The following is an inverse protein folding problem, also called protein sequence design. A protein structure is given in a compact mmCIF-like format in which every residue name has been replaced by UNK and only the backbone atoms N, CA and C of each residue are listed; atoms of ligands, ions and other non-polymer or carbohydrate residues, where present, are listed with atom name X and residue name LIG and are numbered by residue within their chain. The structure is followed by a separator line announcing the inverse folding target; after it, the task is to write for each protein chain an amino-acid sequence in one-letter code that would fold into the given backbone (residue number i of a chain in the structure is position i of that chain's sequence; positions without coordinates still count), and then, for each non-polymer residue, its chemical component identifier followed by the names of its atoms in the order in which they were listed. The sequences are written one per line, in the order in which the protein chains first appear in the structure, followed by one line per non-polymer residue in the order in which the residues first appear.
data_IF_978096207212
#
_entry.id   IF_978096207212
#
_cell.length_a   1.000
_cell.length_b   1.000
_cell.length_c   1.000
_cell.angle_alpha   90.00
_cell.angle_beta   90.00
_cell.angle_gamma   90.00
#
_symmetry.space_group_name_H-M   'P 1'
#
loop_
_entity.id
_entity.type
_entity.pdbx_description
1 polymer ?
#
# COMPACT_ATOMS: atom_id res chain seq x y z
N UNK A 1 60.16 -29.76 39.62
CA UNK A 1 59.52 -28.69 39.90
C UNK A 1 58.91 -27.98 38.74
N UNK A 2 58.04 -27.75 38.13
CA UNK A 2 57.87 -27.85 37.16
C UNK A 2 57.46 -25.95 36.66
N UNK A 3 58.08 -25.44 35.80
CA UNK A 3 57.42 -24.03 35.41
C UNK A 3 56.68 -23.76 33.99
N UNK A 4 55.53 -23.70 34.94
CA UNK A 4 54.06 -22.99 34.10
C UNK A 4 54.45 -22.52 33.11
N UNK A 5 54.20 -22.83 31.72
CA UNK A 5 53.50 -22.18 30.44
C UNK A 5 52.32 -21.27 30.81
N UNK A 6 52.00 -20.60 30.12
CA UNK A 6 51.18 -19.81 29.69
C UNK A 6 51.52 -18.77 28.09
N UNK A 7 51.04 -19.75 27.55
CA UNK A 7 50.71 -19.30 26.06
C UNK A 7 49.02 -19.40 25.70
N UNK A 8 48.40 -18.54 25.25
CA UNK A 8 47.12 -18.36 25.06
C UNK A 8 46.40 -17.98 25.77
N UNK A 9 45.77 -16.97 25.28
CA UNK A 9 44.83 -16.92 24.14
C UNK A 9 44.33 -15.32 23.77
N UNK A 10 44.65 -15.18 21.98
CA UNK A 10 44.12 -13.63 21.60
C UNK A 10 43.07 -13.81 20.95
N UNK A 11 42.03 -12.98 22.09
CA UNK A 11 40.45 -12.63 21.59
C UNK A 11 40.20 -11.85 20.52
N UNK A 12 40.61 -11.95 19.35
CA UNK A 12 39.78 -12.04 18.03
C UNK A 12 38.37 -11.25 18.19
N UNK A 13 38.07 -10.54 19.00
CA UNK A 13 36.29 -10.35 19.17
C UNK A 13 36.31 -9.71 17.90
N UNK A 14 35.83 -10.39 16.81
CA UNK A 14 34.99 -9.55 15.82
C UNK A 14 34.17 -9.03 15.80
N UNK A 15 33.84 -7.69 16.11
CA UNK A 15 32.99 -6.94 15.99
C UNK A 15 32.18 -6.55 14.56
N UNK A 16 31.74 -7.39 14.18
CA UNK A 16 30.74 -7.28 13.20
C UNK A 16 29.48 -6.08 13.40
N UNK A 17 29.57 -4.44 12.54
CA UNK A 17 28.07 -4.02 12.73
C UNK A 17 26.78 -4.80 12.23
N UNK A 18 25.99 -5.13 13.43
CA UNK A 18 24.67 -5.36 12.98
C UNK A 18 24.41 -5.18 11.90
N UNK A 19 24.27 -5.95 10.54
CA UNK A 19 23.17 -5.24 9.38
C UNK A 19 22.04 -5.28 9.86
N UNK A 20 21.72 -4.42 10.18
CA UNK A 20 19.98 -4.20 10.23
C UNK A 20 19.35 -4.31 8.66
N UNK A 21 18.96 -5.30 8.91
CA UNK A 21 18.43 -6.19 7.76
C UNK A 21 16.94 -5.04 7.83
N UNK A 22 17.13 -3.84 7.82
CA UNK A 22 15.70 -3.39 6.83
C UNK A 22 14.86 -3.87 6.62
N UNK A 23 14.04 -4.95 6.83
CA UNK A 23 13.00 -5.71 6.37
C UNK A 23 11.92 -4.60 5.33
N UNK A 24 11.51 -5.45 4.27
CA UNK A 24 10.83 -4.32 3.66
C UNK A 24 9.36 -3.71 5.23
N UNK A 25 9.77 -2.47 5.26
CA UNK A 25 8.68 -1.79 6.24
C UNK A 25 7.20 -2.48 5.64
N UNK A 26 6.59 -3.03 6.85
CA UNK A 26 5.19 -3.60 6.99
C UNK A 26 4.45 -1.84 7.18
N UNK A 27 4.11 -1.41 5.90
CA UNK A 27 3.63 -0.34 5.68
C UNK A 27 2.60 -0.09 6.50
N UNK A 28 2.40 0.37 8.15
CA UNK A 28 1.79 0.14 8.50
C UNK A 28 0.21 0.78 8.09
N UNK A 29 -0.76 0.22 8.20
CA UNK A 29 -2.21 0.29 7.32
C UNK A 29 -2.77 2.27 8.27
N UNK A 30 -2.21 2.64 7.17
CA UNK A 30 -2.49 3.94 7.72
C UNK A 30 -4.02 4.27 7.15
N UNK A 31 -4.92 4.32 7.70
CA UNK A 31 -6.79 4.41 7.39
C UNK A 31 -7.14 5.59 8.17
N UNK A 32 -6.04 6.66 8.70
CA UNK A 32 -6.43 7.25 9.52
C UNK A 32 -7.54 8.60 8.60
N UNK A 33 -7.21 9.03 7.45
CA UNK A 33 -7.31 10.26 6.39
C UNK A 33 -7.79 9.69 5.41
N UNK A 34 -8.94 10.17 4.55
CA UNK A 34 -8.92 9.69 3.36
C UNK A 34 -7.97 9.73 2.30
N UNK A 35 -6.78 10.70 2.62
CA UNK A 35 -5.80 10.79 1.75
C UNK A 35 -4.66 9.08 2.14
N UNK A 36 -4.46 8.93 3.18
CA UNK A 36 -3.17 8.29 3.98
C UNK A 36 -4.06 6.58 2.92
N UNK A 37 -5.33 6.53 3.35
CA UNK A 37 -5.97 5.47 3.12
C UNK A 37 -5.63 4.81 1.67
N UNK A 38 -6.14 5.52 0.71
CA UNK A 38 -5.76 6.27 -1.07
C UNK A 38 -4.15 5.18 -1.12
N UNK A 39 -3.37 6.10 -0.73
CA UNK A 39 -2.02 6.17 -0.65
C UNK A 39 -1.44 5.00 0.02
N UNK A 40 -2.27 4.39 0.82
CA UNK A 40 -2.05 3.28 1.36
C UNK A 40 -1.97 1.87 0.45
N UNK A 41 -3.51 2.75 0.10
CA UNK A 41 -4.15 1.17 -1.11
C UNK A 41 -2.91 1.03 -2.55
N UNK A 42 -3.37 2.31 -2.44
CA UNK A 42 -1.83 2.57 -4.08
C UNK A 42 -0.73 1.51 -3.57
N UNK A 43 0.08 2.15 -2.68
CA UNK A 43 1.27 1.22 -1.94
C UNK A 43 0.92 -0.09 -1.98
N UNK A 44 0.04 -0.61 -1.28
CA UNK A 44 -0.11 -1.70 -1.50
C UNK A 44 -0.04 -2.95 -2.69
N UNK A 45 -1.03 -2.54 -3.82
CA UNK A 45 -1.40 -2.15 -4.90
C UNK A 45 0.17 -2.70 -5.52
N UNK A 46 1.23 -1.54 -5.74
CA UNK A 46 2.26 -1.81 -6.17
C UNK A 46 3.40 -2.47 -5.60
N UNK A 47 3.22 -3.16 -4.04
CA UNK A 47 4.38 -3.49 -3.73
C UNK A 47 3.47 -5.46 -3.84
N UNK A 48 2.20 -5.49 -4.52
CA UNK A 48 1.54 -6.75 -4.60
C UNK A 48 1.41 -7.30 -3.20
N UNK A 49 1.05 -6.54 -2.74
CA UNK A 49 0.31 -7.09 -0.94
C UNK A 49 -0.82 -7.64 -1.29
N UNK A 50 -1.35 -8.32 -1.47
CA UNK A 50 -2.50 -8.96 -1.69
C UNK A 50 -3.42 -8.84 -0.49
N UNK A 51 -2.50 -9.60 0.71
CA UNK A 51 -3.29 -9.23 2.35
C UNK A 51 -3.60 -7.97 2.82
N UNK A 52 -2.57 -7.00 2.65
CA UNK A 52 -2.61 -5.82 3.22
C UNK A 52 -3.76 -4.89 2.14
N UNK A 53 -3.60 -5.30 0.60
CA UNK A 53 -4.63 -4.78 0.27
C UNK A 53 -6.01 -5.32 0.45
N UNK A 54 -6.27 -6.38 0.73
CA UNK A 54 -7.82 -6.81 1.11
C UNK A 54 -8.39 -5.71 2.88
N UNK A 55 -6.91 -5.74 3.38
CA UNK A 55 -7.35 -4.81 4.76
C UNK A 55 -7.76 -3.11 4.38
N UNK A 56 -7.51 -2.46 3.27
CA UNK A 56 -8.02 -1.32 2.83
C UNK A 56 -9.24 -1.36 2.08
N UNK A 57 -10.36 -2.68 2.11
CA UNK A 57 -11.22 -2.45 1.93
C UNK A 57 -12.57 -3.01 2.71
N UNK A 58 -13.95 -2.99 2.41
CA UNK A 58 -15.09 -2.75 3.31
C UNK A 58 -14.66 -4.85 3.13
N UNK A 59 -15.00 -5.48 3.92
CA UNK A 59 -15.83 -6.73 4.18
C UNK A 59 -16.33 -7.64 3.38
N UNK A 60 -17.06 -6.76 2.34
CA UNK A 60 -18.07 -7.62 1.54
C UNK A 60 -16.77 -7.68 0.28
N UNK A 61 -16.24 -6.63 0.08
CA UNK A 61 -15.25 -6.62 -1.36
C UNK A 61 -14.00 -7.56 -1.10
N UNK A 62 -13.50 -8.29 0.11
CA UNK A 62 -12.60 -8.64 0.33
C UNK A 62 -12.01 -10.01 -0.66
N UNK A 63 -13.31 -11.24 -0.28
CA UNK A 63 -13.35 -11.92 -1.62
C UNK A 63 -12.80 -11.57 -2.52
N UNK A 64 -13.49 -10.58 -3.47
CA UNK A 64 -13.22 -10.23 -4.78
C UNK A 64 -11.99 -9.70 -5.28
N UNK A 65 -11.27 -9.59 -4.35
CA UNK A 65 -9.88 -9.31 -4.57
C UNK A 65 -9.22 -10.16 -4.48
N UNK A 66 -8.82 -10.37 -5.84
CA UNK A 66 -8.04 -11.80 -6.44
C UNK A 66 -6.81 -11.10 -6.97
N UNK A 67 -5.78 -12.24 -6.90
CA UNK A 67 -3.86 -12.05 -7.66
C UNK A 67 -4.13 -11.68 -9.27
N UNK A 68 -5.21 -12.06 -9.79
CA UNK A 68 -5.24 -11.70 -10.85
C UNK A 68 -5.69 -10.17 -11.32
N UNK A 69 -6.42 -9.27 -10.39
CA UNK A 69 -7.37 -8.13 -10.41
C UNK A 69 -6.26 -7.14 -9.64
N UNK A 70 -5.48 -7.66 -8.70
CA UNK A 70 -4.05 -7.30 -8.25
C UNK A 70 -3.34 -6.72 -9.42
N UNK A 71 -2.92 -7.81 -10.41
CA UNK A 71 -1.79 -7.36 -11.16
C UNK A 71 -2.52 -6.95 -12.67
N UNK A 72 -3.39 -6.68 -12.28
CA UNK A 72 -4.51 -5.53 -13.37
C UNK A 72 -3.95 -3.95 -12.75
N UNK A 73 -4.11 -3.98 -11.36
CA UNK A 73 -4.56 -2.74 -10.67
C UNK A 73 -2.34 -2.51 -10.54
N UNK A 74 -1.70 -3.04 -11.06
CA UNK A 74 -0.06 -3.21 -11.08
C UNK A 74 0.05 -1.97 -11.97
N UNK A 75 -0.88 -3.17 -13.19
CA UNK A 75 -0.34 -2.70 -14.37
C UNK A 75 -0.93 -1.23 -14.91
N UNK A 76 -2.13 -1.19 -14.25
CA UNK A 76 -2.32 0.28 -14.32
C UNK A 76 -2.00 1.95 -13.51
N UNK A 77 -1.54 1.18 -12.37
CA UNK A 77 -0.78 1.85 -11.54
C UNK A 77 0.83 2.61 -11.84
N UNK A 78 1.54 1.93 -12.62
CA UNK A 78 2.89 1.94 -13.25
C UNK A 78 2.42 2.90 -14.57
N UNK A 79 1.13 3.52 -14.81
CA UNK A 79 1.50 4.37 -16.06
C UNK A 79 0.61 5.73 -15.19
N UNK A 80 0.29 5.59 -13.99
CA UNK A 80 -0.39 6.73 -13.03
C UNK A 80 0.43 7.23 -11.90
N UNK A 81 0.67 8.69 -11.62
CA UNK A 81 1.14 8.95 -10.57
C UNK A 81 0.47 8.63 -9.07
N UNK A 82 0.75 9.19 -7.93
CA UNK A 82 -0.57 9.41 -7.09
C UNK A 82 -1.40 10.68 -7.10
N UNK A 83 -0.68 12.02 -7.75
CA UNK A 83 -1.31 12.81 -7.94
C UNK A 83 -2.16 12.82 -8.99
N UNK A 84 -2.27 11.85 -10.23
CA UNK A 84 -3.06 11.81 -11.05
C UNK A 84 -4.43 10.78 -10.77
N UNK A 85 -3.88 10.15 -9.53
CA UNK A 85 -5.36 9.38 -8.23
C UNK A 85 -6.14 9.81 -7.67
N UNK A 86 -5.30 11.19 -7.34
CA UNK A 86 -6.17 11.56 -5.71
C UNK A 86 -5.61 13.29 -6.48
N UNK A 87 -6.48 13.67 -7.18
CA UNK A 87 -6.33 14.88 -7.57
C UNK A 87 -7.67 15.94 -6.16
N UNK A 88 -8.55 15.29 -6.03
CA UNK A 88 -9.22 15.51 -5.50
C UNK A 88 -9.97 15.41 -4.35
N UNK A 89 -10.69 16.05 -2.95
CA UNK A 89 -11.05 14.50 -2.28
C UNK A 89 -11.93 15.34 -1.92
N UNK A 90 -13.48 14.86 -2.36
CA UNK A 90 -14.76 15.74 -1.59
C UNK A 90 -15.50 15.10 -0.93
N UNK A 91 -15.91 15.77 0.63
CA UNK A 91 -16.36 14.92 1.56
C UNK A 91 -18.11 15.29 0.86
N UNK A 92 -18.75 13.77 0.85
CA UNK A 92 -20.24 13.89 0.18
C UNK A 92 -21.26 13.76 1.30
N UNK A 93 -20.97 12.93 2.48
CA UNK A 93 -21.61 13.18 3.88
C UNK A 93 -20.67 12.34 5.09
N UNK A 94 -20.67 12.68 6.49
CA UNK A 94 -20.43 13.15 7.84
C UNK A 94 -20.13 11.01 7.14
N UNK A 95 -18.55 10.39 7.42
CA UNK A 95 -18.07 9.07 7.08
C UNK A 95 -18.23 8.85 5.41
N UNK A 96 -18.03 9.60 4.66
CA UNK A 96 -18.32 9.54 2.92
C UNK A 96 -17.48 10.61 2.31
N UNK A 97 -16.46 9.56 1.80
CA UNK A 97 -15.22 10.82 1.01
C UNK A 97 -15.74 9.87 -0.67
N UNK A 98 -15.64 10.65 -1.56
CA UNK A 98 -15.64 10.88 -2.75
C UNK A 98 -13.61 11.29 -3.39
N UNK A 99 -13.26 10.41 -4.27
CA UNK A 99 -12.06 10.23 -4.75
C UNK A 99 -11.90 10.86 -6.06
N UNK A 100 -11.45 11.85 -6.61
CA UNK A 100 -11.29 12.00 -8.05
C UNK A 100 -9.98 12.18 -8.40
N UNK A 101 -9.71 11.36 -9.75
CA UNK A 101 -8.50 11.37 -10.27
C UNK A 101 -8.49 13.01 -11.43
N UNK A 102 -7.65 13.48 -11.51
CA UNK A 102 -7.13 14.15 -12.40
C UNK A 102 -7.96 14.75 -13.76
N UNK A 103 -8.17 13.56 -14.10
CA UNK A 103 -8.99 13.64 -15.72
C UNK A 103 -10.84 14.10 -15.19
N UNK A 104 -11.20 14.05 -13.69
CA UNK A 104 -12.40 14.58 -13.68
C UNK A 104 -12.92 12.77 -13.20
N UNK A 105 -12.45 11.91 -13.29
CA UNK A 105 -13.30 10.73 -13.24
C UNK A 105 -13.24 10.65 -11.57
N UNK A 106 -14.19 9.18 -11.03
CA UNK A 106 -14.27 9.27 -9.89
C UNK A 106 -13.17 7.84 -10.00
N UNK A 107 -11.93 8.05 -8.50
CA UNK A 107 -11.11 7.20 -8.40
C UNK A 107 -11.85 6.10 -7.72
N UNK A 108 -12.31 6.58 -6.38
CA UNK A 108 -12.87 5.31 -5.48
C UNK A 108 -13.92 6.46 -4.45
N UNK A 109 -14.79 5.63 -3.86
CA UNK A 109 -15.60 5.95 -2.84
C UNK A 109 -14.72 5.70 -1.30
N UNK A 110 -14.45 6.15 -0.69
CA UNK A 110 -14.44 5.61 0.94
C UNK A 110 -15.37 6.10 2.23
N UNK A 111 -15.65 5.24 2.86
CA UNK A 111 -16.66 4.82 4.08
C UNK A 111 -15.67 5.24 5.11
N UNK A 112 -16.32 5.82 6.18
CA UNK A 112 -15.30 5.52 7.48
C UNK A 112 -16.44 4.43 8.53
N UNK A 113 -15.14 3.81 9.21
CA UNK A 113 -15.93 2.58 10.25
C UNK A 113 -15.33 2.56 11.27
N UNK A 114 -15.53 2.65 12.16
CA UNK A 114 -14.52 2.35 13.33
C UNK A 114 -13.40 3.36 13.27
N UNK A 115 -13.27 4.93 13.11
CA UNK A 115 -12.48 5.68 13.01
C UNK A 115 -11.80 5.45 11.37
N UNK A 116 -11.69 4.77 10.84
CA UNK A 116 -10.97 3.84 9.47
C UNK A 116 -11.41 4.26 8.19
N UNK A 117 -11.31 4.61 7.41
CA UNK A 117 -11.45 4.91 5.56
C UNK A 117 -11.45 3.58 5.49
N UNK A 118 -12.33 3.13 4.44
CA UNK A 118 -12.27 2.03 3.94
C UNK A 118 -12.82 2.13 2.48
N UNK A 119 -12.22 1.48 1.40
CA UNK A 119 -12.61 1.27 -0.27
C UNK A 119 -13.80 0.92 -0.11
N UNK A 120 -14.91 1.26 -0.77
CA UNK A 120 -16.59 1.07 -0.98
C UNK A 120 -16.51 0.36 -2.30
N UNK A 121 -15.89 0.62 -3.09
CA UNK A 121 -15.33 -0.13 -4.49
C UNK A 121 -14.24 -0.34 -5.20
N UNK A 122 -14.36 -1.83 -5.87
CA UNK A 122 -12.65 -2.19 -6.91
C UNK A 122 -12.43 -1.16 -7.88
N UNK A 123 -11.71 -0.23 -7.31
CA UNK A 123 -11.40 0.69 -8.57
C UNK A 123 -10.68 0.16 -9.54
N UNK A 124 -9.62 -0.79 -9.15
CA UNK A 124 -8.81 -1.33 -10.53
C UNK A 124 -9.85 -1.95 -11.65
N UNK A 125 -10.74 -2.74 -11.19
CA UNK A 125 -11.85 -3.04 -12.27
C UNK A 125 -12.27 -1.99 -13.26
N UNK A 126 -12.39 -0.75 -13.10
CA UNK A 126 -12.95 0.59 -13.83
C UNK A 126 -11.66 1.45 -14.16
N UNK A 127 -10.22 1.17 -14.06
CA UNK A 127 -9.64 2.21 -14.59
C UNK A 127 -8.75 1.37 -15.88
N UNK A 128 -9.97 1.70 -16.75
CA UNK A 128 -9.25 1.71 -18.08
C UNK A 128 -8.91 2.99 -18.83
N UNK A 129 -8.06 3.22 -19.73
CA UNK A 129 -7.53 3.82 -20.24
C UNK A 129 -8.39 4.76 -20.82
N UNK A 130 -8.82 5.65 -21.07
CA UNK A 130 -9.05 6.84 -21.84
C UNK A 130 -9.27 6.31 -23.48
N UNK A 131 -10.50 5.43 -23.82
CA UNK A 131 -10.69 4.98 -25.24
C UNK A 131 -11.07 6.66 -25.76
N UNK A 132 -9.90 6.94 -26.68
CA UNK A 132 -10.07 8.12 -27.61
C UNK A 132 -10.76 7.66 -28.87
N UNK A 133 -12.26 6.99 -28.45
CA UNK A 133 -12.73 6.79 -29.71
C UNK A 133 -12.82 8.63 -30.70
N UNK A 134 -12.19 8.80 -31.41
CA UNK A 134 -12.16 10.05 -31.88
C UNK A 134 -13.36 9.91 -33.07
N UNK A 135 -15.15 10.24 -33.23
CA UNK A 135 -15.71 10.09 -34.01
C UNK A 135 -15.34 11.70 -34.90
#
# INVERSE_FOLDING_TARGET
MNRTCFLGTLVALLLLPKLVLAGPAESALDLSSPRSAVETQIDRARAGDLAGLKACFVERLRDRITEKNLKKAQEHLEKLSLDDLVAEIRQKKPGKAKIKMKDGRTFTNLVQKDGRWYAEKLWFKKLKPRSNNSK
#
